data_IF_633160463433
#
_entry.id   IF_633160463433
#
_cell.length_a   1.000
_cell.length_b   1.000
_cell.length_c   1.000
_cell.angle_alpha   90.00
_cell.angle_beta   90.00
_cell.angle_gamma   90.00
#
_symmetry.space_group_name_H-M   'P 1'
#
loop_
_entity.id
_entity.type
_entity.pdbx_description
1 polymer ?
#
# COMPACT_ATOMS: atom_id res chain seq x y z
N UNK A 1 6.94 14.51 20.67
CA UNK A 1 6.40 13.28 20.99
C UNK A 1 5.87 12.59 19.83
N UNK A 2 6.69 11.66 19.39
CA UNK A 2 5.99 10.65 18.56
C UNK A 2 5.49 9.71 19.01
N UNK A 3 4.37 9.52 18.91
CA UNK A 3 3.39 8.28 19.61
C UNK A 3 4.08 7.19 18.32
N UNK A 4 5.23 6.26 19.03
CA UNK A 4 5.06 4.81 18.47
C UNK A 4 3.78 3.89 18.45
N UNK A 5 2.69 4.31 18.60
CA UNK A 5 1.64 3.94 19.14
C UNK A 5 1.67 2.58 17.50
N UNK A 6 0.81 1.63 17.98
CA UNK A 6 0.06 0.76 17.32
C UNK A 6 -0.75 1.76 15.85
N UNK A 7 -0.09 1.05 15.21
CA UNK A 7 -0.23 1.77 13.33
C UNK A 7 -1.00 0.63 12.35
N UNK A 8 -2.10 1.37 11.43
CA UNK A 8 -2.89 -0.14 10.81
C UNK A 8 -2.08 0.83 9.43
N UNK A 9 -1.50 0.43 8.76
CA UNK A 9 -1.34 0.32 7.28
C UNK A 9 -1.26 -0.18 5.88
N UNK A 10 -1.47 0.27 4.76
CA UNK A 10 -2.32 0.06 3.88
C UNK A 10 -1.55 0.57 2.64
N UNK A 11 -0.85 -0.12 1.72
CA UNK A 11 -0.37 0.54 0.07
C UNK A 11 -1.77 0.31 -0.92
N UNK A 12 -1.73 1.33 -1.87
CA UNK A 12 -2.58 1.80 -2.81
C UNK A 12 -2.22 1.36 -4.07
N UNK A 13 -2.16 0.92 -5.05
CA UNK A 13 -1.53 0.91 -6.37
C UNK A 13 -2.16 0.62 -7.62
N UNK A 14 -1.87 1.23 -8.82
CA UNK A 14 -3.18 1.13 -10.01
C UNK A 14 -2.05 1.69 -11.35
N UNK A 15 -2.19 0.61 -12.34
CA UNK A 15 -1.57 1.34 -13.49
C UNK A 15 -2.69 1.12 -14.45
N UNK A 16 -3.53 0.69 -14.75
CA UNK A 16 -4.97 0.87 -15.39
C UNK A 16 -6.03 1.95 -15.14
N UNK A 17 -6.67 2.08 -16.42
CA UNK A 17 -7.53 2.88 -15.99
C UNK A 17 -8.85 2.01 -15.44
N UNK A 18 -9.75 2.84 -14.50
CA UNK A 18 -10.91 1.85 -13.87
C UNK A 18 -11.89 2.71 -13.92
N UNK A 19 -13.00 2.29 -14.12
CA UNK A 19 -14.32 2.59 -13.67
C UNK A 19 -14.33 3.97 -13.33
N UNK A 20 -13.44 4.00 -12.31
CA UNK A 20 -13.45 5.72 -11.50
C UNK A 20 -12.57 6.28 -12.18
N UNK A 21 -11.45 6.17 -13.39
CA UNK A 21 -10.53 7.03 -14.24
C UNK A 21 -9.04 6.93 -14.24
N UNK A 22 -7.98 7.27 -14.17
CA UNK A 22 -6.65 7.21 -14.14
C UNK A 22 -6.35 7.01 -12.78
N UNK A 23 -5.41 6.25 -13.06
CA UNK A 23 -4.61 5.88 -11.63
C UNK A 23 -4.63 7.09 -10.59
N UNK A 24 -4.82 7.83 -10.74
CA UNK A 24 -4.36 8.84 -9.42
C UNK A 24 -5.81 8.80 -8.94
N UNK A 25 -6.31 8.99 -9.91
CA UNK A 25 -8.28 9.56 -9.44
C UNK A 25 -8.84 7.72 -9.10
N UNK A 26 -8.48 6.60 -9.25
CA UNK A 26 -9.18 5.97 -8.50
C UNK A 26 -8.39 5.72 -7.31
N UNK A 27 -6.63 6.02 -6.82
CA UNK A 27 -6.25 5.27 -5.40
C UNK A 27 -7.72 6.57 -4.61
N UNK A 28 -7.71 8.04 -5.23
CA UNK A 28 -8.46 8.50 -4.37
C UNK A 28 -10.09 8.61 -4.18
N UNK A 29 -10.94 8.06 -5.08
CA UNK A 29 -11.60 7.42 -5.17
C UNK A 29 -11.62 5.99 -4.13
N UNK A 30 -10.50 5.06 -3.93
CA UNK A 30 -10.63 4.25 -2.94
C UNK A 30 -10.58 4.48 -1.80
N UNK A 31 -9.73 5.48 -1.44
CA UNK A 31 -9.99 6.13 0.01
C UNK A 31 -10.74 6.59 0.38
N UNK A 32 -11.33 7.50 -0.22
CA UNK A 32 -13.01 7.80 0.29
C UNK A 32 -13.85 6.63 0.05
N UNK A 33 -14.04 5.36 -0.63
CA UNK A 33 -15.12 4.46 -0.21
C UNK A 33 -14.47 3.68 1.01
N UNK A 34 -13.33 3.78 1.25
CA UNK A 34 -12.47 3.04 2.49
C UNK A 34 -13.33 3.89 3.63
N UNK A 35 -13.09 5.03 3.78
CA UNK A 35 -13.53 5.94 4.51
C UNK A 35 -15.43 5.85 4.66
N UNK A 36 -16.47 5.84 3.46
CA UNK A 36 -17.24 5.20 3.67
C UNK A 36 -17.94 4.08 4.21
N UNK A 37 -17.19 3.17 4.33
CA UNK A 37 -17.16 1.56 4.60
C UNK A 37 -15.98 1.96 6.15
N UNK A 38 -16.32 2.47 6.50
CA UNK A 38 -16.09 2.43 8.13
C UNK A 38 -14.15 2.85 8.49
N UNK A 39 -13.40 2.51 7.88
CA UNK A 39 -12.08 2.59 7.68
C UNK A 39 -11.63 3.99 7.52
N UNK A 40 -11.51 4.75 8.77
CA UNK A 40 -10.60 6.02 9.12
C UNK A 40 -9.37 6.30 8.17
N UNK A 41 -9.45 7.07 7.42
CA UNK A 41 -8.10 7.32 7.09
C UNK A 41 -7.24 8.30 7.94
N UNK A 42 -6.38 8.54 8.12
CA UNK A 42 -5.29 8.99 9.07
C UNK A 42 -4.39 10.38 8.68
N UNK A 43 -3.53 9.42 7.75
CA UNK A 43 -3.04 10.14 6.54
C UNK A 43 -2.72 9.78 5.79
N UNK A 44 -2.10 10.20 4.47
CA UNK A 44 -1.88 9.59 3.11
C UNK A 44 -0.68 10.50 2.57
N UNK A 45 0.28 9.41 2.36
CA UNK A 45 1.35 9.98 1.74
C UNK A 45 0.89 10.60 0.25
N UNK A 46 1.89 11.12 -0.40
CA UNK A 46 2.14 11.97 -1.77
C UNK A 46 1.92 10.62 -2.58
N UNK A 47 1.52 10.82 -3.67
CA UNK A 47 1.19 9.58 -4.58
C UNK A 47 2.63 9.99 -5.60
N UNK A 48 3.12 8.28 -5.73
CA UNK A 48 4.57 8.24 -6.73
C UNK A 48 4.25 7.18 -7.98
N UNK A 49 4.99 7.41 -8.98
CA UNK A 49 5.00 7.08 -10.13
C UNK A 49 6.06 5.38 -10.17
N UNK A 50 5.87 5.17 -10.00
CA UNK A 50 7.05 4.03 -10.46
C UNK A 50 6.54 2.93 -11.95
N UNK A 51 8.00 2.46 -12.37
CA UNK A 51 7.98 1.99 -13.45
C UNK A 51 7.55 0.28 -13.62
N UNK A 52 6.38 -0.03 -14.39
CA UNK A 52 5.91 -1.29 -14.48
C UNK A 52 7.00 -2.64 -14.35
N UNK A 53 7.05 -3.78 -13.46
CA UNK A 53 7.68 -4.66 -13.34
C UNK A 53 6.71 -6.11 -13.46
N UNK A 54 6.65 -6.73 -14.36
CA UNK A 54 8.44 -7.11 -14.45
C UNK A 54 8.75 -6.57 -16.00
N UNK A 55 7.29 -6.11 -16.83
CA UNK A 55 7.35 -5.53 -17.84
C UNK A 55 7.40 -3.74 -18.17
N UNK A 56 8.47 -3.18 -18.45
CA UNK A 56 9.20 -1.59 -18.12
C UNK A 56 7.99 -1.13 -19.74
N UNK A 57 7.30 -1.89 -20.59
CA UNK A 57 6.29 -1.58 -21.40
C UNK A 57 5.11 -1.30 -21.01
N UNK A 58 4.60 -1.99 -20.19
CA UNK A 58 3.28 -2.01 -19.18
C UNK A 58 3.39 -0.98 -18.92
N UNK A 59 2.18 0.04 -18.23
CA UNK A 59 2.08 1.37 -18.20
C UNK A 59 2.47 1.06 -16.62
N UNK A 60 2.73 2.84 -16.33
CA UNK A 60 3.41 2.68 -15.24
C UNK A 60 2.58 2.73 -13.79
N UNK A 61 2.94 2.57 -12.74
CA UNK A 61 2.01 2.09 -11.41
C UNK A 61 1.94 3.81 -10.77
N UNK A 62 0.98 4.11 -9.78
CA UNK A 62 0.60 4.88 -9.07
C UNK A 62 0.57 4.53 -8.15
N UNK A 63 1.77 4.69 -6.79
CA UNK A 63 1.43 4.69 -5.73
C UNK A 63 1.98 5.25 -4.68
N UNK A 64 0.66 5.04 -3.43
CA UNK A 64 0.94 5.41 -1.96
C UNK A 64 0.29 4.52 -0.83
N UNK A 65 0.78 5.23 0.43
CA UNK A 65 0.58 4.80 1.72
C UNK A 65 -0.44 5.39 2.58
N UNK A 66 -1.26 4.65 3.26
CA UNK A 66 -1.77 5.52 4.10
C UNK A 66 -2.16 4.47 5.34
N UNK A 67 -2.02 5.49 6.08
CA UNK A 67 -1.90 5.02 7.57
C UNK A 67 -3.72 5.26 7.94
N UNK A 68 -4.34 4.07 8.79
CA UNK A 68 -5.94 3.89 8.67
C UNK A 68 -6.04 3.29 10.28
N UNK A 69 -7.14 3.88 10.47
CA UNK A 69 -8.37 2.90 11.80
C UNK A 69 -8.97 2.45 11.56
N UNK A 70 -9.54 1.68 12.01
CA UNK A 70 -10.60 0.43 12.05
C UNK A 70 -10.73 -0.43 13.56
N UNK A 71 -11.72 -0.91 13.69
CA UNK A 71 -11.41 -1.99 14.81
C UNK A 71 -11.61 -3.60 14.16
N UNK A 72 -11.85 -3.71 12.60
CA UNK A 72 -11.79 -4.62 11.95
C UNK A 72 -10.47 -5.76 11.94
N UNK A 73 -10.59 -6.83 12.53
CA UNK A 73 -9.86 -7.58 12.40
C UNK A 73 -8.38 -7.89 11.22
N UNK A 74 -7.18 -7.95 10.95
CA UNK A 74 -6.71 -8.25 9.89
C UNK A 74 -7.24 -9.13 8.63
N UNK A 75 -8.02 -9.88 9.12
CA UNK A 75 -8.78 -11.02 8.16
C UNK A 75 -10.16 -10.11 7.81
N UNK A 76 -10.53 -9.73 8.67
CA UNK A 76 -11.58 -8.74 7.97
C UNK A 76 -11.56 -7.90 6.97
N UNK A 77 -10.69 -6.81 7.71
CA UNK A 77 -10.10 -5.85 6.70
C UNK A 77 -9.58 -5.94 5.58
N UNK A 78 -8.60 -7.29 5.65
CA UNK A 78 -7.99 -7.99 4.09
C UNK A 78 -9.19 -7.65 3.05
N UNK A 79 -10.49 -8.66 3.63
CA UNK A 79 -11.39 -9.20 2.76
C UNK A 79 -12.25 -7.88 2.34
N UNK A 80 -12.28 -6.79 3.33
CA UNK A 80 -12.82 -5.52 2.69
C UNK A 80 -12.07 -5.06 1.36
N UNK A 81 -10.95 -5.06 1.81
CA UNK A 81 -9.61 -4.18 0.70
C UNK A 81 -9.78 -5.09 -0.58
N UNK A 82 -10.19 -6.31 -0.77
CA UNK A 82 -10.67 -6.83 -1.58
C UNK A 82 -11.36 -6.68 -2.16
N UNK A 83 -12.29 -6.52 -1.57
CA UNK A 83 -14.15 -6.09 -1.89
C UNK A 83 -14.17 -5.06 -2.69
N UNK A 84 -13.23 -3.64 -2.11
CA UNK A 84 -13.18 -2.47 -2.93
C UNK A 84 -12.36 -2.94 -4.04
N UNK A 85 -10.95 -3.65 -4.31
CA UNK A 85 -10.55 -3.87 -5.39
C UNK A 85 -11.79 -4.22 -6.74
N UNK A 86 -12.19 -5.66 -6.10
CA UNK A 86 -13.32 -5.64 -7.12
C UNK A 86 -14.61 -4.69 -7.54
N UNK A 87 -14.79 -4.10 -6.69
CA UNK A 87 -15.76 -2.42 -7.24
C UNK A 87 -14.95 -1.29 -8.05
N UNK A 88 -13.57 -1.06 -7.76
CA UNK A 88 -12.94 -0.80 -8.50
C UNK A 88 -12.80 -1.63 -9.92
N UNK A 89 -13.31 -2.59 -10.45
CA UNK A 89 -12.87 -3.55 -11.80
C UNK A 89 -11.69 -4.80 -11.70
N UNK A 90 -10.80 -4.82 -10.68
CA UNK A 90 -9.81 -5.40 -10.55
C UNK A 90 -10.53 -7.06 -11.48
N UNK A 91 -9.64 -7.90 -12.34
CA UNK A 91 -9.66 -9.23 -12.75
C UNK A 91 -8.57 -9.55 -11.84
N UNK A 92 -8.53 -10.68 -11.09
CA UNK A 92 -7.15 -11.37 -11.33
C UNK A 92 -7.26 -12.14 -12.46
N UNK A 93 -5.47 -12.03 -12.38
CA UNK A 93 -5.37 -12.41 -13.82
C UNK A 93 -3.90 -12.77 -13.19
N UNK A 94 -2.72 -12.81 -14.04
CA UNK A 94 -1.28 -13.67 -13.88
C UNK A 94 -0.71 -12.28 -13.15
N UNK A 95 0.24 -13.15 -11.97
CA UNK A 95 0.94 -12.43 -11.30
C UNK A 95 1.75 -11.08 -11.43
N UNK A 96 1.69 -10.24 -10.96
CA UNK A 96 2.56 -8.58 -11.90
C UNK A 96 1.92 -8.21 -12.68
N UNK A 97 0.52 -8.60 -13.31
CA UNK A 97 -0.41 -8.29 -14.64
C UNK A 97 -1.00 -6.67 -14.34
N UNK A 98 -1.05 -5.95 -15.45
CA UNK A 98 -1.63 -4.57 -14.96
C UNK A 98 -3.00 -4.94 -14.60
N UNK A 99 -2.90 -3.56 -13.79
CA UNK A 99 -4.52 -3.81 -12.64
C UNK A 99 -5.05 -2.34 -12.39
N UNK A 100 -6.54 -2.47 -12.29
CA UNK A 100 -7.19 -1.42 -11.82
C UNK A 100 -6.99 -0.85 -10.30
N UNK A 101 -6.44 -1.42 -9.60
CA UNK A 101 -6.59 -0.73 -8.32
C UNK A 101 -5.72 -2.46 -7.38
N UNK A 102 -4.82 -1.98 -6.24
CA UNK A 102 -3.92 -3.39 -5.73
C UNK A 102 -4.03 -2.61 -4.43
N UNK A 103 -5.08 -3.12 -3.26
CA UNK A 103 -4.50 -2.63 -2.23
C UNK A 103 -4.05 -3.70 -1.00
N UNK A 104 -2.66 -3.30 -0.90
CA UNK A 104 -2.23 -4.74 0.52
C UNK A 104 -2.59 -4.17 1.82
N UNK A 105 -2.42 -4.72 2.51
CA UNK A 105 -2.19 -4.75 4.37
C UNK A 105 -0.90 -4.70 4.92
N UNK A 106 -0.38 -4.25 4.62
CA UNK A 106 1.45 -3.84 5.33
C UNK A 106 1.63 -4.37 6.61
N UNK A 107 0.55 -3.76 7.40
CA UNK A 107 0.59 -4.04 9.01
C UNK A 107 -0.02 -3.53 9.80
N UNK A 108 -0.44 -4.15 10.53
CA UNK A 108 -1.55 -4.31 11.77
C UNK A 108 -1.56 -4.29 12.80
N UNK A 109 -1.51 -3.20 13.35
CA UNK A 109 -0.37 -2.89 14.61
C UNK A 109 0.22 -3.72 15.38
N UNK A 110 1.13 -3.73 14.45
CA UNK A 110 2.44 -4.70 14.88
C UNK A 110 2.33 -6.33 14.67
N UNK A 111 0.93 -6.40 14.37
CA UNK A 111 0.45 -8.36 14.31
C UNK A 111 1.98 -8.83 13.46
N UNK A 112 1.85 -10.13 14.06
CA UNK A 112 3.20 -10.93 13.25
C UNK A 112 2.05 -12.23 13.43
N UNK A 113 1.41 -12.19 11.94
CA UNK A 113 0.70 -13.89 11.91
C UNK A 113 1.04 -14.16 10.15
N UNK A 114 0.66 -15.49 10.35
CA UNK A 114 0.81 -16.38 8.84
C UNK A 114 -0.23 -17.01 8.61
N UNK A 115 -0.65 -17.73 7.38
CA UNK A 115 -1.75 -18.31 7.04
C UNK A 115 -2.88 -17.31 5.65
N UNK A 116 -3.51 -16.79 6.48
CA UNK A 116 -4.85 -16.69 5.22
C UNK A 116 -4.23 -15.01 5.43
N UNK A 117 -3.69 -14.61 6.21
CA UNK A 117 -3.00 -13.23 6.00
C UNK A 117 -1.60 -13.25 6.52
N UNK A 118 -0.69 -12.75 5.89
CA UNK A 118 0.64 -12.97 6.26
C UNK A 118 1.07 -11.52 6.54
N UNK A 119 1.63 -11.09 7.85
CA UNK A 119 1.58 -9.84 8.25
C UNK A 119 3.08 -9.78 9.31
N UNK A 120 3.85 -8.73 9.60
CA UNK A 120 3.77 -8.11 8.30
C UNK A 120 3.69 -8.19 6.99
N UNK A 121 3.27 -7.31 5.60
CA UNK A 121 3.40 -7.98 4.48
C UNK A 121 4.51 -8.48 4.11
N UNK A 122 4.74 -9.74 3.44
CA UNK A 122 6.16 -10.41 3.57
C UNK A 122 6.80 -9.98 2.49
N UNK A 123 6.81 -8.79 1.59
CA UNK A 123 7.68 -8.61 0.37
C UNK A 123 7.84 -6.65 0.61
N UNK A 124 7.15 -6.39 2.10
CA UNK A 124 6.68 -4.61 1.77
C UNK A 124 8.47 -4.05 2.40
N UNK A 125 9.29 -4.50 2.89
CA UNK A 125 10.54 -4.08 3.34
C UNK A 125 11.19 -4.30 2.14
N UNK A 126 10.53 -5.08 1.13
CA UNK A 126 11.98 -5.22 -0.60
C UNK A 126 11.07 -4.06 -1.63
N UNK A 127 9.93 -3.26 -1.15
CA UNK A 127 9.13 -2.53 -2.13
C UNK A 127 9.83 -1.25 -2.06
N UNK A 128 10.37 -0.47 -2.84
CA UNK A 128 11.11 1.16 -2.77
C UNK A 128 9.33 1.99 -2.56
N UNK A 129 8.80 1.48 -3.89
CA UNK A 129 7.52 2.19 -3.55
C UNK A 129 6.29 2.25 -2.25
N UNK A 130 6.80 0.75 -1.69
CA UNK A 130 5.96 0.94 -0.46
C UNK A 130 6.47 1.54 0.66
N UNK A 131 8.05 1.36 0.90
CA UNK A 131 8.82 2.43 1.91
C UNK A 131 9.30 3.55 1.42
N UNK A 132 9.25 4.18 0.12
CA UNK A 132 9.39 5.66 0.13
C UNK A 132 8.27 6.67 0.17
N UNK A 133 6.97 5.77 0.11
CA UNK A 133 5.56 7.20 0.45
C UNK A 133 5.35 6.47 2.11
N UNK A 134 5.39 5.36 2.76
CA UNK A 134 5.95 4.95 4.05
C UNK A 134 6.60 5.76 4.89
N UNK A 135 7.42 5.99 4.63
CA UNK A 135 8.97 7.16 5.05
C UNK A 135 8.22 8.60 5.24
N UNK A 136 7.34 8.73 4.30
CA UNK A 136 6.76 10.21 4.27
C UNK A 136 5.82 10.71 5.51
N UNK A 137 4.60 9.64 5.79
CA UNK A 137 3.75 9.30 6.56
C UNK A 137 3.72 8.80 8.43
N UNK A 138 5.28 7.82 8.05
CA UNK A 138 5.54 7.41 9.16
C UNK A 138 7.02 6.68 9.19
N UNK A 139 7.52 8.30 9.84
CA UNK A 139 8.90 7.86 9.59
C UNK A 139 9.68 6.88 10.51
N UNK A 140 9.52 6.87 11.63
CA UNK A 140 8.97 6.41 12.84
C UNK A 140 9.09 4.59 13.29
N UNK A 141 8.16 3.92 11.88
CA UNK A 141 7.88 2.77 11.63
C UNK A 141 8.94 1.88 11.56
N UNK A 142 8.63 0.89 12.52
CA UNK A 142 9.66 -0.24 12.74
C UNK A 142 8.95 -1.68 11.51
N UNK A 143 9.84 -2.51 11.28
CA UNK A 143 9.20 -3.48 10.77
C UNK A 143 9.20 -4.26 11.63
N UNK A 144 8.12 -4.69 12.08
CA UNK A 144 7.50 -6.28 13.41
C UNK A 144 8.08 -7.26 13.28
N UNK A 145 9.27 -7.99 12.73
CA UNK A 145 9.79 -8.84 12.62
C UNK A 145 11.50 -8.57 12.40
N UNK A 146 11.68 -7.78 11.32
CA UNK A 146 13.47 -7.37 11.16
C UNK A 146 13.75 -5.95 12.09
N UNK A 147 12.78 -5.39 13.15
CA UNK A 147 13.06 -4.35 14.15
C UNK A 147 14.02 -3.08 13.51
N UNK A 148 13.92 -3.17 11.93
CA UNK A 148 14.89 -2.38 11.10
C UNK A 148 13.33 -1.44 11.05
N UNK A 149 14.10 0.54 11.23
CA UNK A 149 13.36 0.89 11.27
C UNK A 149 13.18 1.41 9.38
N UNK A 150 12.46 2.21 8.93
CA UNK A 150 11.87 2.78 7.24
C UNK A 150 13.07 2.85 6.71
N UNK A 151 14.14 4.31 7.29
CA UNK A 151 15.40 4.46 6.79
C UNK A 151 16.21 3.68 6.68
N UNK A 152 16.41 2.46 7.36
CA UNK A 152 17.65 1.37 7.55
C UNK A 152 17.10 0.42 6.30
N UNK A 153 16.09 -0.10 6.44
CA UNK A 153 15.19 -0.84 5.33
C UNK A 153 15.68 -0.39 3.49
N UNK A 154 15.21 1.35 3.76
CA UNK A 154 15.75 2.11 2.50
C UNK A 154 16.89 2.37 1.77
N UNK A 155 18.05 1.85 3.34
CA UNK A 155 19.35 2.08 2.63
C UNK A 155 19.50 0.79 1.80
N UNK A 156 18.93 -0.35 2.85
CA UNK A 156 19.53 -1.49 2.27
C UNK A 156 18.93 -2.04 1.14
N UNK A 157 18.32 -1.22 0.31
CA UNK A 157 17.51 -1.80 -0.92
C UNK A 157 18.49 -1.55 -1.94
N UNK A 158 18.57 -2.75 -3.23
CA UNK A 158 19.42 -2.36 -4.52
C UNK A 158 18.61 -1.25 -5.34
N UNK A 159 19.59 -0.19 -5.53
CA UNK A 159 19.22 0.96 -6.50
C UNK A 159 18.68 0.34 -7.55
N UNK A 160 16.96 0.29 -7.81
CA UNK A 160 15.98 -0.04 -8.84
C UNK A 160 15.56 0.61 -9.16
N UNK A 161 15.60 1.80 -9.61
CA UNK A 161 14.47 3.14 -9.57
C UNK A 161 13.82 3.52 -8.25
N UNK A 162 14.16 5.17 -8.43
CA UNK A 162 13.45 5.46 -7.10
C UNK A 162 11.87 5.85 -7.79
N UNK A 163 10.53 5.51 -6.88
CA UNK A 163 9.56 6.43 -6.85
C UNK A 163 9.80 7.74 -6.93
N UNK A 164 8.97 8.17 -8.47
CA UNK A 164 8.59 9.66 -8.38
C UNK A 164 7.63 10.15 -7.89
N UNK A 165 7.81 10.83 -6.77
CA UNK A 165 6.62 11.81 -6.20
C UNK A 165 5.85 12.45 -7.77
N UNK A 166 4.55 12.71 -7.84
CA UNK A 166 4.03 13.47 -8.29
C UNK A 166 3.64 14.78 -7.71
N UNK A 167 2.88 15.50 -8.87
CA UNK A 167 2.74 16.92 -8.32
C UNK A 167 1.48 16.95 -7.55
#
# INVERSE_FOLDING_TARGET
MCRCGPVILIALGANLVSPAGPPADTLKRALARLEALGVKILSVSSFYETRAWPDPSDPPFVNAVAAVQTTLQPVELLDLLHGVETEFGRMRSAPNAPRTLDIDLIDHDGSVMGGAVTLPHPRAAQRSFVLVPLAEIAPGWRHPVLGQGVGELLAALPNKGTPKKLA
#
